data_IF_153300194219
#
_entry.id   IF_153300194219
#
_cell.length_a   1.000
_cell.length_b   1.000
_cell.length_c   1.000
_cell.angle_alpha   90.00
_cell.angle_beta   90.00
_cell.angle_gamma   90.00
#
_symmetry.space_group_name_H-M   'P 1'
#
loop_
_entity.id
_entity.type
_entity.pdbx_description
1 polymer ?
#
# COMPACT_ATOMS: atom_id res chain seq x y z
N UNK A 1 -31.49 -6.71 11.31
CA UNK A 1 -29.94 -5.54 11.50
C UNK A 1 -28.87 -6.24 11.01
N UNK A 2 -28.13 -5.13 9.64
CA UNK A 2 -27.07 -6.13 8.96
C UNK A 2 -25.70 -5.69 9.91
N UNK A 3 -25.20 -6.77 10.13
CA UNK A 3 -23.90 -6.63 11.24
C UNK A 3 -23.02 -7.38 10.79
N UNK A 4 -23.02 -7.46 9.39
CA UNK A 4 -22.04 -8.27 8.71
C UNK A 4 -21.15 -6.75 8.22
N UNK A 5 -19.87 -6.59 8.98
CA UNK A 5 -19.24 -5.70 8.77
C UNK A 5 -17.82 -5.93 9.35
N UNK A 6 -17.53 -7.47 8.99
CA UNK A 6 -15.89 -8.08 9.25
C UNK A 6 -15.26 -7.60 10.11
N UNK A 7 -15.11 -8.21 10.90
CA UNK A 7 -14.03 -9.04 12.08
C UNK A 7 -12.83 -9.61 10.85
N UNK A 8 -12.69 -9.03 10.33
CA UNK A 8 -11.44 -9.45 9.27
C UNK A 8 -10.22 -9.32 10.44
N UNK A 9 -9.57 -10.65 10.80
CA UNK A 9 -8.33 -10.59 11.40
C UNK A 9 -6.97 -10.49 10.81
N UNK A 10 -6.70 -9.16 10.44
CA UNK A 10 -5.74 -8.55 9.78
C UNK A 10 -6.19 -7.16 9.52
N UNK A 11 -5.82 -5.73 10.21
CA UNK A 11 -6.34 -4.50 10.37
C UNK A 11 -5.32 -4.02 8.57
N UNK A 12 -5.52 -2.95 8.87
CA UNK A 12 -4.58 -2.00 7.67
C UNK A 12 -2.93 -2.02 8.47
N UNK A 13 -2.20 -2.14 8.24
CA UNK A 13 -0.83 -1.91 8.04
C UNK A 13 -0.58 -0.64 8.18
N UNK A 14 0.06 0.46 8.89
CA UNK A 14 0.65 1.74 8.32
C UNK A 14 1.90 1.40 8.61
N UNK A 15 3.02 1.77 7.63
CA UNK A 15 4.01 1.91 6.57
C UNK A 15 4.75 2.93 6.48
N UNK A 16 6.07 3.28 7.06
CA UNK A 16 6.87 4.26 6.83
C UNK A 16 7.41 3.76 5.46
N UNK A 17 7.54 3.79 4.07
CA UNK A 17 8.59 3.19 3.32
C UNK A 17 9.99 4.53 3.12
N UNK A 18 10.85 3.00 2.97
CA UNK A 18 11.96 4.14 2.81
C UNK A 18 12.80 3.33 1.15
N UNK A 19 14.05 3.75 1.15
CA UNK A 19 15.05 3.38 -0.16
C UNK A 19 15.40 1.91 -0.06
N UNK A 20 13.89 1.38 -0.35
CA UNK A 20 14.56 -0.47 0.00
C UNK A 20 14.08 -1.45 0.99
N UNK A 21 13.65 -0.56 2.22
CA UNK A 21 12.87 -1.48 3.29
C UNK A 21 11.69 -0.29 3.86
N UNK A 22 10.63 -0.87 4.71
CA UNK A 22 9.71 -0.01 5.06
C UNK A 22 9.60 -0.33 6.76
N UNK A 23 9.04 0.33 7.43
CA UNK A 23 9.41 0.60 8.59
C UNK A 23 7.74 0.04 9.14
N UNK A 24 7.04 -0.74 9.58
CA UNK A 24 5.81 -0.66 10.38
C UNK A 24 5.95 -0.29 11.66
N UNK A 25 5.08 0.58 11.30
CA UNK A 25 4.74 1.95 12.20
C UNK A 25 3.27 1.78 12.93
N UNK A 26 1.81 1.03 12.50
CA UNK A 26 1.59 0.27 13.05
C UNK A 26 1.32 -1.44 12.58
N UNK A 27 0.85 -2.34 13.50
CA UNK A 27 0.67 -3.62 12.91
C UNK A 27 -0.67 -4.20 12.20
N UNK A 28 -0.18 -4.47 11.12
CA UNK A 28 -1.53 -5.15 10.53
C UNK A 28 -0.58 -5.74 9.49
N UNK A 29 -2.29 -6.39 8.58
CA UNK A 29 -1.58 -7.78 7.91
C UNK A 29 -1.59 -7.52 6.33
N UNK A 30 -2.17 -6.24 6.17
CA UNK A 30 -2.44 -5.38 4.54
C UNK A 30 -2.40 -3.91 4.61
N UNK A 31 -1.77 -3.26 3.42
CA UNK A 31 -1.41 -2.17 3.40
C UNK A 31 -2.84 -1.77 2.01
N UNK A 32 -3.11 -0.49 1.96
CA UNK A 32 -4.43 -0.40 0.75
C UNK A 32 -3.28 0.38 -0.37
N UNK A 33 -3.44 0.16 -1.16
CA UNK A 33 -3.21 0.91 -2.43
C UNK A 33 -3.91 2.28 -2.22
N UNK A 34 -2.98 3.55 -2.72
CA UNK A 34 -3.01 4.59 -2.93
C UNK A 34 -4.17 4.68 -3.91
N UNK A 35 -3.49 4.37 -5.44
CA UNK A 35 -4.39 4.62 -6.16
C UNK A 35 -5.82 3.48 -6.68
N UNK A 36 -5.21 1.95 -6.75
CA UNK A 36 -6.49 1.50 -7.08
C UNK A 36 -7.52 0.96 -5.56
N UNK A 37 -6.96 1.49 -4.50
CA UNK A 37 -7.25 1.29 -2.96
C UNK A 37 -7.46 -0.62 -2.77
N UNK A 38 -6.88 -1.39 -3.77
CA UNK A 38 -6.83 -3.08 -4.04
C UNK A 38 -5.94 -2.95 -2.07
N UNK A 39 -6.54 -4.16 -1.43
CA UNK A 39 -5.40 -4.48 -0.25
C UNK A 39 -4.56 -5.39 -0.91
N UNK A 40 -3.00 -4.68 -0.57
CA UNK A 40 -1.66 -5.55 -0.40
C UNK A 40 -1.39 -6.51 0.44
N UNK A 41 -1.40 -7.56 0.35
CA UNK A 41 -0.75 -8.27 1.97
C UNK A 41 0.57 -7.73 2.02
N UNK A 42 1.16 -7.08 2.93
CA UNK A 42 2.56 -7.10 3.85
C UNK A 42 3.65 -8.06 3.38
N UNK A 43 3.29 -9.62 2.78
CA UNK A 43 4.24 -10.43 2.21
C UNK A 43 4.29 -9.79 0.59
N UNK A 44 3.49 -9.59 0.20
CA UNK A 44 3.14 -9.14 -1.61
C UNK A 44 3.62 -7.72 -1.58
N UNK A 45 3.62 -6.98 -0.66
CA UNK A 45 3.84 -5.85 -0.98
C UNK A 45 5.42 -5.23 -1.55
N UNK A 46 5.97 -5.20 -3.06
CA UNK A 46 6.23 -5.33 -3.73
C UNK A 46 6.86 -4.26 -4.63
N UNK A 47 5.94 -2.90 -4.32
CA UNK A 47 6.11 -1.76 -5.00
C UNK A 47 5.63 -0.78 -4.18
N UNK A 48 6.37 0.46 -4.08
CA UNK A 48 5.96 1.24 -3.05
C UNK A 48 7.03 2.49 -3.79
N UNK A 49 6.10 4.13 -3.43
CA UNK A 49 7.38 5.07 -3.65
C UNK A 49 7.40 6.04 -2.66
N UNK A 50 8.88 6.31 -2.26
CA UNK A 50 9.46 6.68 -0.92
C UNK A 50 8.58 8.33 -1.08
N UNK A 51 9.10 8.73 -1.88
CA UNK A 51 8.62 10.17 -2.16
C UNK A 51 7.30 10.47 -1.79
N UNK A 52 6.35 9.57 -2.29
CA UNK A 52 4.71 10.19 -1.85
C UNK A 52 4.65 9.05 -1.22
N UNK A 53 5.12 8.32 -0.06
CA UNK A 53 4.65 7.48 0.97
C UNK A 53 3.75 6.65 0.28
N UNK A 54 3.17 5.75 -1.08
CA UNK A 54 2.33 5.57 -1.14
C UNK A 54 2.90 4.37 -1.53
N UNK A 55 1.94 2.74 -0.96
CA UNK A 55 2.08 1.70 -1.88
C UNK A 55 1.35 1.31 -2.80
N UNK A 56 1.50 0.14 -3.92
CA UNK A 56 1.11 0.06 -5.34
C UNK A 56 0.70 -1.38 -5.12
N UNK A 57 -0.24 -1.86 -6.02
CA UNK A 57 -0.51 -2.90 -6.11
C UNK A 57 0.33 -4.04 -6.98
N UNK A 58 0.44 -2.97 -8.35
CA UNK A 58 0.75 -3.53 -9.33
C UNK A 58 2.26 -2.80 -9.95
N UNK A 59 2.98 -3.78 -10.92
CA UNK A 59 3.92 -2.57 -11.41
C UNK A 59 3.60 -1.59 -12.75
N UNK A 60 2.51 -2.10 -12.96
CA UNK A 60 1.39 -0.96 -13.78
C UNK A 60 1.18 0.11 -13.10
N UNK A 61 0.65 0.14 -12.03
CA UNK A 61 0.24 1.15 -11.14
C UNK A 61 1.58 2.09 -10.72
N UNK A 62 2.39 1.70 -10.20
CA UNK A 62 3.75 2.28 -10.47
C UNK A 62 4.71 2.69 -10.81
N UNK A 63 4.23 2.43 -12.46
CA UNK A 63 4.90 2.84 -13.51
C UNK A 63 4.31 4.24 -13.73
N UNK A 64 2.35 4.18 -13.63
CA UNK A 64 2.18 5.10 -14.33
C UNK A 64 2.24 6.42 -13.08
N UNK A 65 2.55 6.17 -11.73
CA UNK A 65 2.26 7.14 -10.86
C UNK A 65 3.73 7.94 -11.32
N UNK A 66 4.54 7.06 -12.01
CA UNK A 66 5.87 7.25 -11.79
C UNK A 66 6.01 8.14 -13.29
N UNK A 67 5.18 7.77 -13.88
CA UNK A 67 5.35 8.75 -15.52
C UNK A 67 4.35 10.11 -15.03
N UNK A 68 3.70 10.27 -14.32
CA UNK A 68 2.55 11.27 -14.06
C UNK A 68 3.51 12.47 -12.92
N UNK A 69 4.25 11.73 -12.53
CA UNK A 69 5.02 12.57 -11.01
C UNK A 69 6.62 13.06 -11.92
N UNK A 70 7.26 12.41 -13.06
CA UNK A 70 8.10 12.80 -13.82
C UNK A 70 8.05 12.95 -14.98
N UNK A 71 6.99 13.31 -15.64
CA UNK A 71 6.80 14.03 -17.08
C UNK A 71 6.52 15.23 -16.41
N UNK A 72 7.87 15.69 -16.50
CA UNK A 72 8.26 17.22 -17.19
C UNK A 72 8.95 17.54 -18.69
#
# INVERSE_FOLDING_TARGET
MNRFEKLTPGGEAELVYGDGEFHIVRPGSYVTCAVSRARIPLDDLRYWSVDLQEAYATAAISFARYQETHSA
#
